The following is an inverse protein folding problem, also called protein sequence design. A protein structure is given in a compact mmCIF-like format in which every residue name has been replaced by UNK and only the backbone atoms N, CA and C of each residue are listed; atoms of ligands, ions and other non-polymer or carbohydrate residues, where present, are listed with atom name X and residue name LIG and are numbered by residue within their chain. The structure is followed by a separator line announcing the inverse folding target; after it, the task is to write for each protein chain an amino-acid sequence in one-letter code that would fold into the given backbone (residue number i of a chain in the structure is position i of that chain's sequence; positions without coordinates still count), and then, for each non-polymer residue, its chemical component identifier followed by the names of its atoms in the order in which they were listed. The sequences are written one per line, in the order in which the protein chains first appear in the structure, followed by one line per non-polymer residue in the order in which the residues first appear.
data_IF_871998920013
#
_entry.id   IF_871998920013
#
_cell.length_a   1.000
_cell.length_b   1.000
_cell.length_c   1.000
_cell.angle_alpha   90.00
_cell.angle_beta   90.00
_cell.angle_gamma   90.00
#
_symmetry.space_group_name_H-M   'P 1'
#
loop_
_entity.id
_entity.type
_entity.pdbx_description
1 polymer ?
#
# COMPACT_ATOMS: atom_id res chain seq x y z
N UNK A 1 -22.78 8.54 0.19
CA UNK A 1 -22.23 7.39 -0.40
C UNK A 1 -23.32 6.71 -0.51
N UNK A 2 -22.76 5.56 -1.57
CA UNK A 2 -23.41 4.48 -1.26
C UNK A 2 -22.29 2.95 -1.53
N UNK A 3 -22.62 2.13 -0.64
CA UNK A 3 -22.09 1.11 -0.42
C UNK A 3 -23.26 0.06 -1.31
N UNK A 4 -22.48 -1.08 -1.85
CA UNK A 4 -23.56 -1.78 -3.01
C UNK A 4 -22.59 -2.78 -2.81
N UNK A 5 -23.81 -4.05 -2.57
CA UNK A 5 -23.41 -5.65 -2.90
C UNK A 5 -22.74 -5.68 -4.14
N UNK A 6 -21.14 -6.08 -4.35
CA UNK A 6 -20.78 -6.17 -5.45
C UNK A 6 -21.85 -7.12 -6.86
N UNK A 7 -21.75 -6.97 -8.00
CA UNK A 7 -22.35 -6.62 -9.12
C UNK A 7 -21.77 -7.76 -9.84
N UNK A 8 -22.22 -8.92 -9.80
CA UNK A 8 -21.87 -9.82 -10.31
C UNK A 8 -23.13 -10.88 -10.17
N UNK A 9 -23.43 -11.43 -11.62
CA UNK A 9 -24.69 -12.45 -12.37
C UNK A 9 -24.98 -13.14 -11.54
N UNK A 10 -23.91 -13.46 -10.49
CA UNK A 10 -24.02 -14.77 -9.54
C UNK A 10 -24.04 -14.41 -8.38
N UNK A 11 -23.78 -13.35 -7.65
CA UNK A 11 -23.78 -13.11 -5.96
C UNK A 11 -25.17 -13.28 -5.78
N UNK A 12 -25.38 -14.05 -4.83
CA UNK A 12 -26.94 -13.91 -3.93
C UNK A 12 -26.21 -13.51 -2.60
N UNK A 13 -26.38 -12.31 -2.16
CA UNK A 13 -26.72 -12.44 -0.68
C UNK A 13 -27.46 -12.79 0.25
N UNK A 14 -28.84 -13.06 -0.43
CA UNK A 14 -29.55 -13.85 0.43
C UNK A 14 -29.56 -14.66 0.86
N UNK A 15 -28.83 -15.63 0.33
CA UNK A 15 -28.59 -17.23 0.38
C UNK A 15 -27.89 -17.15 1.68
N UNK A 16 -26.46 -16.51 1.32
CA UNK A 16 -25.50 -16.58 2.84
C UNK A 16 -25.77 -16.10 4.10
N UNK A 17 -27.06 -15.03 3.71
CA UNK A 17 -27.67 -14.36 5.37
C UNK A 17 -28.87 -15.83 5.72
N UNK A 18 -29.56 -16.26 4.71
CA UNK A 18 -30.37 -17.26 5.21
C UNK A 18 -29.43 -17.99 6.35
N UNK A 19 -28.37 -18.80 5.75
CA UNK A 19 -27.47 -19.58 6.40
C UNK A 19 -27.28 -18.99 7.49
N UNK A 20 -26.73 -17.76 7.47
CA UNK A 20 -26.45 -16.97 8.73
C UNK A 20 -27.28 -17.34 9.74
N UNK A 21 -28.58 -17.00 9.29
CA UNK A 21 -29.94 -17.16 10.09
C UNK A 21 -29.83 -18.73 10.80
N UNK A 22 -29.75 -19.42 10.20
CA UNK A 22 -29.60 -21.08 10.38
C UNK A 22 -28.61 -21.46 11.50
N UNK A 23 -27.49 -20.83 11.56
CA UNK A 23 -26.52 -20.63 12.60
C UNK A 23 -25.89 -20.06 13.91
N UNK A 24 -26.82 -19.29 14.14
CA UNK A 24 -26.85 -18.76 14.97
C UNK A 24 -28.68 -18.78 15.83
N UNK A 25 -28.11 -18.58 17.69
CA UNK A 25 -29.05 -18.16 18.49
C UNK A 25 -28.87 -17.41 18.94
N UNK A 26 -29.96 -16.45 19.86
CA UNK A 26 -30.14 -15.24 20.22
C UNK A 26 -30.14 -15.76 21.19
N UNK A 27 -29.87 -15.55 22.68
CA UNK A 27 -30.10 -15.84 24.39
C UNK A 27 -30.71 -14.78 24.23
N UNK A 28 -31.23 -14.68 25.75
CA UNK A 28 -32.35 -13.83 26.41
C UNK A 28 -31.97 -12.85 26.91
N UNK A 29 -30.55 -13.24 27.08
CA UNK A 29 -29.64 -11.54 27.15
C UNK A 29 -29.29 -10.78 25.90
N UNK A 30 -29.59 -11.20 25.19
CA UNK A 30 -29.29 -10.63 23.62
C UNK A 30 -27.64 -10.79 22.76
N UNK A 31 -27.43 -11.58 23.46
CA UNK A 31 -25.88 -12.44 22.84
C UNK A 31 -26.45 -13.15 21.77
N UNK A 32 -25.44 -13.09 20.96
CA UNK A 32 -25.64 -14.68 19.65
C UNK A 32 -24.59 -15.21 19.73
N UNK A 33 -25.27 -16.28 19.81
CA UNK A 33 -24.12 -17.47 19.87
C UNK A 33 -24.48 -18.61 18.59
N UNK A 34 -23.26 -19.20 17.80
CA UNK A 34 -22.64 -19.52 17.02
C UNK A 34 -22.67 -21.05 16.88
N UNK A 35 -23.66 -21.50 16.12
CA UNK A 35 -23.44 -23.36 15.78
C UNK A 35 -22.16 -23.45 15.11
N UNK A 36 -20.82 -23.98 16.04
CA UNK A 36 -19.75 -24.71 14.74
C UNK A 36 -18.53 -23.63 14.07
N UNK A 37 -17.64 -23.55 13.54
CA UNK A 37 -16.72 -22.77 12.78
C UNK A 37 -17.62 -22.40 11.35
N UNK A 38 -18.62 -22.76 10.64
CA UNK A 38 -19.65 -22.00 9.82
C UNK A 38 -19.60 -20.85 9.84
N UNK A 39 -19.26 -20.21 11.36
CA UNK A 39 -19.87 -18.56 11.40
C UNK A 39 -18.65 -17.98 10.53
N UNK A 40 -17.27 -18.41 10.17
CA UNK A 40 -16.35 -17.43 10.18
C UNK A 40 -16.63 -17.39 8.41
N UNK A 41 -16.68 -19.05 7.84
CA UNK A 41 -16.79 -18.58 6.33
C UNK A 41 -18.19 -17.97 5.87
N UNK A 42 -18.96 -18.19 6.79
CA UNK A 42 -20.28 -17.43 6.24
C UNK A 42 -19.72 -16.17 6.54
N UNK A 43 -19.19 -15.17 7.83
CA UNK A 43 -19.21 -13.86 7.84
C UNK A 43 -17.88 -13.23 6.66
N UNK A 44 -16.96 -14.22 6.48
CA UNK A 44 -15.88 -14.05 5.39
C UNK A 44 -16.70 -13.74 3.97
N UNK A 45 -17.28 -14.86 3.79
CA UNK A 45 -18.22 -14.89 2.47
C UNK A 45 -19.43 -13.13 2.39
N UNK A 46 -19.97 -13.00 3.68
CA UNK A 46 -20.55 -12.15 3.26
C UNK A 46 -19.32 -10.49 3.24
N UNK A 47 -18.86 -10.51 3.85
CA UNK A 47 -17.84 -9.29 3.57
C UNK A 47 -17.06 -9.13 2.61
N UNK A 48 -16.86 -10.42 1.73
CA UNK A 48 -16.04 -10.20 0.41
C UNK A 48 -17.26 -9.73 -0.83
N UNK A 49 -18.64 -9.97 -0.64
CA UNK A 49 -19.74 -9.71 -1.31
C UNK A 49 -20.20 -8.22 -1.48
N UNK A 50 -19.59 -7.48 -0.44
CA UNK A 50 -19.61 -6.18 -0.33
C UNK A 50 -18.84 -4.97 -1.08
N UNK A 51 -19.12 -3.77 -1.80
CA UNK A 51 -18.05 -3.13 -2.59
C UNK A 51 -18.08 -1.74 -1.68
N UNK A 52 -17.59 -1.47 -1.33
CA UNK A 52 -17.51 -0.03 -0.73
C UNK A 52 -16.63 1.29 -1.41
N UNK A 53 -17.24 2.27 -1.55
CA UNK A 53 -16.66 3.12 -2.45
C UNK A 53 -15.13 3.73 -1.69
N UNK A 54 -14.45 4.47 -2.43
CA UNK A 54 -13.22 4.84 -2.41
C UNK A 54 -13.42 5.80 -1.07
N UNK A 55 -14.30 6.42 -1.14
CA UNK A 55 -14.48 7.70 0.17
C UNK A 55 -14.03 6.66 1.25
N UNK A 56 -14.74 5.64 1.44
CA UNK A 56 -15.30 4.63 2.58
C UNK A 56 -13.72 4.19 2.70
N UNK A 57 -12.88 4.78 2.55
CA UNK A 57 -11.54 3.82 2.68
C UNK A 57 -10.79 4.87 4.26
N UNK A 58 -10.34 3.69 4.75
CA UNK A 58 -10.11 4.15 6.21
C UNK A 58 -11.13 3.62 7.67
N UNK A 59 -12.13 3.34 7.10
CA UNK A 59 -13.46 2.63 7.94
C UNK A 59 -13.11 0.99 7.61
N UNK A 60 -13.78 0.49 8.68
CA UNK A 60 -13.30 -0.67 9.24
C UNK A 60 -14.79 -1.84 8.63
N UNK A 61 -14.09 -1.61 6.99
CA UNK A 61 -15.56 -2.52 6.69
C UNK A 61 -15.67 -3.71 6.76
N UNK A 62 -14.66 -4.83 7.66
CA UNK A 62 -15.25 -6.05 7.88
C UNK A 62 -15.82 -5.96 9.41
N UNK A 63 -16.02 -5.14 9.92
CA UNK A 63 -16.63 -4.44 11.61
C UNK A 63 -18.18 -4.11 11.00
N UNK A 64 -18.19 -2.85 10.22
CA UNK A 64 -19.32 -2.40 9.73
C UNK A 64 -20.51 -3.43 9.30
N UNK A 65 -19.88 -4.42 8.28
CA UNK A 65 -20.80 -5.44 7.69
C UNK A 65 -20.99 -6.56 9.13
N UNK A 66 -20.11 -6.44 10.06
CA UNK A 66 -20.64 -8.14 10.70
C UNK A 66 -20.92 -7.16 11.96
N UNK A 67 -21.23 -6.01 12.23
CA UNK A 67 -22.21 -5.22 13.42
C UNK A 67 -23.65 -4.96 12.57
N UNK A 68 -23.64 -4.94 11.31
CA UNK A 68 -24.84 -4.46 10.59
C UNK A 68 -25.59 -5.85 10.81
N UNK A 69 -24.90 -7.27 9.95
CA UNK A 69 -25.62 -8.22 10.37
C UNK A 69 -25.94 -8.41 11.46
N UNK A 70 -25.18 -8.37 13.13
CA UNK A 70 -25.58 -8.64 14.32
C UNK A 70 -26.85 -7.85 14.46
N UNK A 71 -26.72 -6.84 14.13
CA UNK A 71 -27.71 -5.73 14.47
C UNK A 71 -28.91 -6.20 13.82
N UNK A 72 -29.42 -6.35 12.54
CA UNK A 72 -30.54 -6.68 11.84
C UNK A 72 -30.82 -8.04 12.34
N UNK A 73 -29.62 -9.14 12.72
CA UNK A 73 -29.85 -10.56 13.42
C UNK A 73 -31.17 -10.58 14.76
N UNK A 74 -30.15 -9.53 15.33
CA UNK A 74 -31.35 -8.98 16.29
C UNK A 74 -32.50 -8.44 16.18
N UNK A 75 -32.63 -7.91 15.22
CA UNK A 75 -34.07 -7.63 14.82
C UNK A 75 -35.35 -8.46 14.47
N UNK A 76 -34.52 -9.56 13.77
CA UNK A 76 -35.16 -10.78 13.06
C UNK A 76 -35.64 -10.24 11.47
N UNK A 77 -34.69 -9.33 11.15
CA UNK A 77 -34.57 -8.80 10.00
C UNK A 77 -33.43 -8.75 9.21
N UNK A 78 -32.63 -10.50 8.97
CA UNK A 78 -32.31 -10.75 7.94
C UNK A 78 -31.94 -10.72 6.20
N UNK A 79 -32.59 -9.39 6.01
CA UNK A 79 -32.49 -9.15 4.56
C UNK A 79 -31.65 -8.25 3.38
N UNK A 80 -31.38 -8.76 2.82
CA UNK A 80 -30.18 -8.31 2.07
C UNK A 80 -30.32 -6.72 1.72
N UNK A 81 -31.52 -6.29 1.91
CA UNK A 81 -31.52 -4.69 1.00
C UNK A 81 -31.06 -3.70 3.09
N UNK A 82 -31.95 -4.48 3.79
CA UNK A 82 -31.76 -3.68 5.11
C UNK A 82 -30.41 -4.04 5.91
N UNK A 83 -29.73 -5.06 5.55
CA UNK A 83 -28.36 -5.08 6.21
C UNK A 83 -27.33 -3.87 5.23
N UNK A 84 -28.19 -3.67 3.46
CA UNK A 84 -27.21 -2.51 2.76
C UNK A 84 -28.04 -1.49 3.60
N UNK A 85 -28.89 -1.26 3.95
CA UNK A 85 -29.14 0.05 4.18
C UNK A 85 -28.52 0.23 5.72
N UNK A 86 -28.64 -0.73 7.13
CA UNK A 86 -28.12 -0.52 7.70
C UNK A 86 -26.22 0.12 7.89
N UNK A 87 -25.57 -1.14 6.91
CA UNK A 87 -24.20 -0.75 6.11
C UNK A 87 -23.63 0.89 5.87
N UNK A 88 -25.04 1.35 5.12
CA UNK A 88 -24.69 2.54 4.31
C UNK A 88 -25.54 3.55 5.71
N UNK A 89 -25.83 3.39 6.53
CA UNK A 89 -26.26 4.12 7.89
C UNK A 89 -24.96 4.40 8.52
N UNK A 90 -24.22 2.99 9.30
CA UNK A 90 -23.42 2.85 10.16
C UNK A 90 -22.23 3.74 9.50
N UNK A 91 -21.83 3.72 8.26
CA UNK A 91 -20.48 4.13 6.95
C UNK A 91 -21.38 5.72 6.82
N UNK A 92 -22.38 5.85 7.14
CA UNK A 92 -22.72 7.90 7.32
C UNK A 92 -22.12 8.39 8.69
N UNK A 93 -22.25 7.67 9.68
CA UNK A 93 -22.13 7.92 10.97
C UNK A 93 -20.84 8.03 11.31
N UNK A 94 -20.18 6.74 10.88
CA UNK A 94 -18.60 7.12 10.96
C UNK A 94 -17.90 8.12 10.19
N UNK A 95 -18.72 8.55 9.50
CA UNK A 95 -18.08 9.53 8.09
C UNK A 95 -18.67 10.71 8.81
N UNK A 96 -19.14 10.74 9.66
CA UNK A 96 -20.11 12.54 10.26
C UNK A 96 -19.48 12.30 11.90
N UNK A 97 -18.51 11.43 12.21
CA UNK A 97 -17.78 11.53 13.34
C UNK A 97 -16.55 12.90 13.00
N UNK A 98 -16.33 13.45 14.41
CA UNK A 98 -15.20 14.36 14.20
C UNK A 98 -14.20 13.76 14.21
N UNK A 99 -13.35 14.66 13.54
CA UNK A 99 -11.69 14.24 13.56
C UNK A 99 -10.95 14.22 14.86
N UNK A 100 -10.20 13.31 15.49
CA UNK A 100 -9.39 13.48 16.99
C UNK A 100 -7.94 13.33 16.33
N UNK A 101 -7.08 14.44 16.79
CA UNK A 101 -5.73 14.19 16.71
C UNK A 101 -5.10 13.28 17.40
N UNK A 102 -3.91 12.12 16.81
CA UNK A 102 -3.40 10.78 17.16
C UNK A 102 -2.34 10.89 16.99
N UNK A 103 -1.68 10.30 17.30
CA UNK A 103 -0.11 9.95 17.74
C UNK A 103 0.19 8.72 17.05
N UNK A 104 1.21 8.32 16.25
CA UNK A 104 1.43 7.16 15.79
C UNK A 104 3.09 6.75 16.11
N UNK A 105 3.03 5.91 17.17
CA UNK A 105 4.32 5.63 17.32
C UNK A 105 4.88 4.34 16.83
N UNK A 106 6.58 4.78 16.16
CA UNK A 106 6.77 3.51 14.92
C UNK A 106 8.08 3.45 15.28
N UNK A 107 9.35 2.66 14.68
CA UNK A 107 10.60 2.91 14.85
C UNK A 107 11.26 2.75 13.56
N UNK A 108 12.38 2.67 13.30
CA UNK A 108 12.61 2.50 12.03
C UNK A 108 14.14 2.27 11.97
N UNK A 109 14.65 0.80 11.16
CA UNK A 109 16.03 0.52 10.85
C UNK A 109 17.21 1.98 10.56
N UNK A 110 16.92 3.02 11.27
CA UNK A 110 17.90 3.92 11.00
C UNK A 110 19.33 4.22 11.77
N UNK A 111 20.10 4.87 11.41
CA UNK A 111 20.66 5.52 12.71
C UNK A 111 20.76 6.79 13.23
N UNK A 112 20.72 7.16 14.39
CA UNK A 112 20.14 8.45 15.19
C UNK A 112 20.52 9.52 14.51
N UNK A 113 21.81 9.06 13.66
CA UNK A 113 22.44 10.65 12.84
C UNK A 113 21.55 10.91 11.46
N UNK A 114 20.84 10.29 11.68
CA UNK A 114 20.13 10.42 9.82
C UNK A 114 19.06 11.59 9.89
N UNK A 115 19.46 11.79 8.52
CA UNK A 115 20.04 13.45 8.22
C UNK A 115 18.05 13.95 7.99
N UNK A 116 17.24 13.40 7.74
CA UNK A 116 15.47 13.92 7.54
C UNK A 116 14.77 13.20 8.83
N UNK A 117 14.77 14.65 10.04
CA UNK A 117 14.18 14.47 10.85
C UNK A 117 12.60 14.57 11.10
N UNK A 118 12.34 15.81 10.07
CA UNK A 118 11.00 15.80 10.27
C UNK A 118 10.38 16.31 8.69
N UNK A 119 9.44 15.93 8.48
CA UNK A 119 9.10 15.91 6.94
C UNK A 119 6.94 15.76 7.44
N UNK A 120 6.30 16.40 6.29
CA UNK A 120 4.47 16.60 6.29
C UNK A 120 4.47 15.93 5.26
N UNK A 121 3.84 14.67 4.63
CA UNK A 121 3.19 14.41 3.56
C UNK A 121 1.92 14.00 3.49
N UNK A 122 0.82 15.06 2.91
CA UNK A 122 -0.25 14.98 3.11
C UNK A 122 -0.79 15.72 4.19
N UNK A 123 -1.78 15.32 5.46
CA UNK A 123 -1.57 15.98 6.61
C UNK A 123 -1.32 15.11 7.49
N UNK A 124 -0.38 14.26 7.65
CA UNK A 124 0.37 13.50 8.65
C UNK A 124 2.06 13.81 8.40
N UNK A 125 2.10 14.30 10.08
CA UNK A 125 3.65 15.19 10.28
C UNK A 125 4.26 14.10 11.07
N UNK A 126 5.33 13.69 10.16
CA UNK A 126 6.63 12.94 10.74
C UNK A 126 7.73 13.41 11.55
N UNK A 127 8.26 12.49 11.83
CA UNK A 127 9.03 12.95 13.20
C UNK A 127 10.04 11.95 13.70
N UNK A 128 11.08 11.59 13.18
CA UNK A 128 12.33 10.81 13.88
C UNK A 128 12.79 11.55 14.74
N UNK A 129 13.41 10.52 15.91
CA UNK A 129 13.97 10.65 17.18
C UNK A 129 15.39 10.56 17.22
N UNK A 130 16.35 11.05 17.89
CA UNK A 130 18.17 10.68 18.10
C UNK A 130 17.61 9.86 19.36
N UNK A 131 16.60 9.87 20.19
CA UNK A 131 16.97 9.35 21.70
C UNK A 131 14.83 8.80 21.84
N UNK A 132 14.66 8.12 22.87
CA UNK A 132 13.71 7.71 22.86
C UNK A 132 12.20 8.14 22.87
N UNK A 133 10.97 7.56 23.11
CA UNK A 133 10.42 8.76 23.17
C UNK A 133 9.85 9.52 24.26
N UNK A 134 9.32 10.68 24.00
CA UNK A 134 8.94 11.52 24.77
C UNK A 134 7.95 10.90 25.79
N UNK A 135 8.52 11.33 27.29
CA UNK A 135 8.26 10.60 28.84
C UNK A 135 6.08 10.59 28.26
N UNK A 136 5.73 11.54 28.09
CA UNK A 136 4.66 11.34 28.02
C UNK A 136 3.93 10.14 27.79
N UNK A 137 4.94 9.76 26.56
CA UNK A 137 3.95 8.19 25.92
C UNK A 137 4.72 6.48 27.13
N UNK A 138 5.11 7.17 28.05
CA UNK A 138 5.32 5.53 28.65
C UNK A 138 4.16 4.62 28.92
N UNK A 139 3.13 4.67 28.36
CA UNK A 139 1.68 3.50 28.34
C UNK A 139 2.37 3.05 27.67
N UNK A 140 2.76 2.94 26.27
CA UNK A 140 3.50 2.58 25.42
C UNK A 140 3.70 1.05 25.56
N UNK A 141 4.75 1.06 26.69
CA UNK A 141 5.15 -0.10 27.52
C UNK A 141 4.57 -1.05 27.97
N UNK A 142 3.29 -0.52 28.60
CA UNK A 142 2.34 -1.22 29.25
C UNK A 142 1.32 -2.08 28.25
N UNK A 143 0.72 -1.40 27.26
CA UNK A 143 0.49 -1.99 26.07
C UNK A 143 1.08 -3.23 25.61
N UNK A 144 2.08 -3.03 25.32
CA UNK A 144 2.62 -3.60 24.73
C UNK A 144 2.71 -5.26 25.19
N UNK A 145 3.44 -4.97 27.13
CA UNK A 145 3.25 -6.25 28.22
C UNK A 145 2.35 -6.66 28.18
N UNK A 146 1.15 -6.39 28.08
CA UNK A 146 -0.33 -6.67 28.43
C UNK A 146 -0.68 -7.54 26.86
N UNK A 147 -0.11 -7.57 26.23
CA UNK A 147 -0.55 -8.46 25.13
C UNK A 147 0.37 -9.30 25.15
N UNK A 148 0.01 -10.76 25.50
CA UNK A 148 0.44 -11.90 25.83
C UNK A 148 0.94 -12.58 24.32
N UNK A 149 0.19 -12.12 23.30
CA UNK A 149 0.48 -13.15 22.23
C UNK A 149 1.63 -12.32 21.48
N UNK A 150 2.41 -11.17 21.39
CA UNK A 150 3.42 -10.50 20.90
C UNK A 150 4.74 -9.89 21.36
N UNK A 151 5.82 -10.26 21.53
CA UNK A 151 6.95 -9.55 21.97
C UNK A 151 7.46 -8.79 20.81
N UNK A 152 7.92 -7.99 21.31
CA UNK A 152 8.50 -7.24 20.53
C UNK A 152 10.19 -7.32 20.32
N UNK A 153 10.02 -7.73 18.85
CA UNK A 153 11.19 -8.18 18.28
C UNK A 153 12.70 -6.85 18.01
N UNK A 154 11.56 -6.02 17.89
CA UNK A 154 12.23 -4.59 17.44
C UNK A 154 13.84 -4.39 17.82
N UNK A 155 15.04 -3.67 17.60
CA UNK A 155 15.87 -3.81 18.28
C UNK A 155 15.84 -2.51 18.58
N UNK A 156 16.28 -2.29 20.41
CA UNK A 156 16.58 -1.08 20.54
C UNK A 156 17.45 -0.02 20.07
N UNK A 157 18.19 0.01 19.28
CA UNK A 157 18.59 0.72 18.76
C UNK A 157 18.05 1.38 17.08
N UNK A 158 16.85 0.63 17.05
CA UNK A 158 15.99 1.56 16.20
C UNK A 158 15.75 3.17 16.14
N UNK A 159 15.60 4.09 14.95
CA UNK A 159 15.15 5.30 15.65
C UNK A 159 14.29 5.54 15.81
N UNK A 160 13.41 5.98 17.01
CA UNK A 160 11.49 5.61 17.07
C UNK A 160 11.77 7.20 16.11
N UNK A 161 10.28 7.09 15.59
CA UNK A 161 9.43 7.85 14.67
C UNK A 161 7.93 7.86 15.47
N UNK A 162 7.50 9.45 15.43
CA UNK A 162 5.87 9.62 15.52
C UNK A 162 5.29 10.49 14.36
N UNK A 163 4.74 9.55 13.42
CA UNK A 163 3.97 9.88 12.89
C UNK A 163 1.99 10.97 13.27
N UNK A 164 2.65 12.14 13.48
CA UNK A 164 1.29 13.04 14.10
C UNK A 164 0.40 13.27 12.91
N UNK A 165 -1.22 13.40 13.36
CA UNK A 165 -2.63 13.46 12.15
C UNK A 165 -3.78 13.46 12.97
N UNK A 166 -4.78 14.11 11.93
CA UNK A 166 -6.30 13.94 12.56
C UNK A 166 -6.75 12.76 11.88
N UNK A 167 -7.77 12.10 12.51
CA UNK A 167 -8.44 10.71 11.75
C UNK A 167 -9.63 11.02 12.75
N UNK A 168 -10.87 9.93 11.97
CA UNK A 168 -12.25 10.25 13.06
C UNK A 168 -12.22 8.72 13.51
N UNK A 169 -10.84 7.76 13.43
CA UNK A 169 -10.72 6.35 14.42
C UNK A 169 -9.62 6.09 14.70
N UNK A 170 -9.24 5.53 15.66
CA UNK A 170 -7.71 5.03 15.48
C UNK A 170 -7.18 3.80 14.91
N UNK A 171 -7.71 3.12 14.25
CA UNK A 171 -7.91 2.41 13.14
C UNK A 171 -7.57 3.21 11.54
N UNK A 172 -7.86 4.34 11.53
CA UNK A 172 -8.00 5.07 10.54
C UNK A 172 -6.65 5.84 10.25
N UNK A 173 -6.47 6.51 12.17
CA UNK A 173 -5.01 7.03 12.23
C UNK A 173 -3.70 5.72 12.17
N UNK A 174 -3.90 4.80 12.04
CA UNK A 174 -2.86 4.18 11.86
C UNK A 174 -2.38 3.56 10.25
N UNK A 175 -3.77 2.90 9.52
CA UNK A 175 -3.54 2.81 7.96
C UNK A 175 -2.39 4.04 7.83
N UNK A 176 -3.45 5.37 7.95
CA UNK A 176 -2.99 6.31 7.31
C UNK A 176 -1.50 7.02 7.62
N UNK A 177 -1.18 6.67 8.81
CA UNK A 177 0.36 7.05 9.45
C UNK A 177 1.27 5.85 8.54
N UNK A 178 0.99 4.75 8.95
CA UNK A 178 1.89 3.74 7.70
C UNK A 178 1.92 4.17 6.79
N UNK A 179 0.82 4.74 5.70
CA UNK A 179 0.88 4.67 4.14
C UNK A 179 2.16 5.80 4.18
N UNK A 180 1.55 6.79 5.12
CA UNK A 180 2.85 7.96 5.23
C UNK A 180 4.14 7.83 5.20
N UNK A 181 4.72 6.97 6.83
CA UNK A 181 5.92 6.34 6.75
C UNK A 181 6.30 5.78 5.59
N UNK A 182 5.46 4.99 5.07
CA UNK A 182 5.88 3.59 3.91
C UNK A 182 6.33 4.80 2.51
N UNK A 183 5.06 5.90 2.48
CA UNK A 183 5.98 7.08 1.41
C UNK A 183 7.26 7.44 1.26
N UNK A 184 7.27 7.69 2.60
CA UNK A 184 8.66 8.81 2.79
C UNK A 184 9.62 7.59 2.86
N UNK A 185 9.39 6.41 3.08
CA UNK A 185 10.87 5.51 3.48
C UNK A 185 11.19 4.72 1.98
N UNK A 186 9.74 4.09 1.24
CA UNK A 186 9.66 4.50 -0.16
C UNK A 186 10.88 4.93 -1.13
N UNK A 187 11.19 6.12 -0.90
CA UNK A 187 11.65 7.53 -1.76
C UNK A 187 13.38 7.17 -0.75
N UNK A 188 13.55 6.29 0.27
CA UNK A 188 14.94 6.70 0.65
C UNK A 188 15.29 5.51 0.31
N UNK A 189 14.43 4.05 0.23
CA UNK A 189 14.89 2.98 -0.38
C UNK A 189 15.29 2.68 -1.64
N UNK A 190 14.59 3.33 -2.22
CA UNK A 190 14.27 3.79 -4.03
C UNK A 190 15.79 4.30 -4.59
N UNK A 191 16.02 5.24 -3.52
CA UNK A 191 17.70 5.29 -4.06
C UNK A 191 18.72 5.21 -3.04
N UNK A 192 18.49 3.86 -2.36
CA UNK A 192 19.64 3.47 -1.58
C UNK A 192 19.54 1.82 -1.66
N UNK A 193 18.45 1.35 -1.82
CA UNK A 193 18.31 -0.33 -1.98
C UNK A 193 19.85 -0.29 -2.89
N UNK A 194 20.44 -2.23 -2.52
CA UNK A 194 21.41 -2.46 -3.20
C UNK A 194 20.71 -2.57 -4.62
N UNK A 195 21.31 -2.42 -5.69
CA UNK A 195 21.42 -2.78 -7.15
C UNK A 195 21.01 -4.23 -7.18
N UNK A 196 22.21 -4.92 -6.47
CA UNK A 196 22.81 -6.33 -6.85
C UNK A 196 23.42 -6.65 -5.71
N UNK A 197 23.08 -8.12 -5.42
CA UNK A 197 24.07 -8.60 -4.36
C UNK A 197 24.58 -9.81 -4.93
N UNK A 198 25.97 -10.43 -4.95
CA UNK A 198 26.60 -10.97 -5.53
C UNK A 198 26.67 -12.75 -4.53
N UNK A 199 26.88 -12.52 -3.30
CA UNK A 199 26.95 -13.24 -2.18
C UNK A 199 26.03 -12.94 -1.01
N UNK A 200 25.11 -13.55 -0.53
CA UNK A 200 23.77 -13.47 -0.02
C UNK A 200 23.92 -15.29 0.85
N UNK A 201 24.39 -15.04 1.78
CA UNK A 201 24.35 -16.62 2.62
C UNK A 201 22.88 -16.24 3.38
N UNK A 202 21.94 -15.74 2.89
CA UNK A 202 20.62 -15.70 3.94
C UNK A 202 19.53 -15.34 2.66
N UNK A 203 18.85 -16.36 2.01
CA UNK A 203 18.06 -16.29 1.47
C UNK A 203 16.38 -15.70 1.67
N UNK A 204 16.42 -15.31 3.04
CA UNK A 204 15.19 -15.06 3.45
C UNK A 204 15.38 -13.40 4.06
N UNK A 205 16.16 -12.99 3.18
CA UNK A 205 16.43 -11.32 3.65
C UNK A 205 15.96 -10.20 3.15
N UNK A 206 14.99 -9.03 3.52
CA UNK A 206 13.87 -8.35 2.87
C UNK A 206 14.74 -7.40 2.12
N UNK A 207 14.76 -6.78 1.03
CA UNK A 207 15.85 -6.09 0.43
C UNK A 207 15.82 -4.81 0.63
N UNK A 208 14.73 -4.53 0.65
CA UNK A 208 14.62 -2.91 1.49
C UNK A 208 15.66 -2.90 2.48
N UNK A 209 16.46 -1.75 2.89
CA UNK A 209 17.49 -1.30 3.73
C UNK A 209 17.10 -0.73 5.22
N UNK A 210 16.04 0.18 4.91
CA UNK A 210 15.41 1.00 5.77
C UNK A 210 14.02 0.64 5.95
N UNK A 211 13.61 -0.22 7.03
CA UNK A 211 12.44 -0.73 7.78
C UNK A 211 12.08 -0.44 8.79
N UNK A 212 10.66 -0.64 8.79
CA UNK A 212 9.91 -0.66 9.65
C UNK A 212 10.27 -1.35 11.08
N UNK A 213 9.96 -0.97 12.41
CA UNK A 213 9.98 -1.98 13.80
C UNK A 213 8.99 -2.49 13.90
N UNK A 214 8.73 -4.01 14.26
CA UNK A 214 7.57 -4.71 14.92
C UNK A 214 6.41 -4.44 15.45
N UNK A 215 6.19 -3.55 15.97
CA UNK A 215 4.98 -2.84 16.78
C UNK A 215 4.64 -1.38 16.47
N UNK A 216 3.63 -0.92 16.41
CA UNK A 216 3.57 0.48 16.25
C UNK A 216 1.93 0.28 17.31
N UNK A 217 2.22 1.38 17.99
CA UNK A 217 1.33 2.10 18.77
C UNK A 217 0.50 3.38 18.57
N UNK A 218 -0.87 3.73 19.33
CA UNK A 218 -1.61 4.64 18.58
C UNK A 218 -1.88 5.37 20.22
N UNK A 219 -1.52 7.17 20.20
CA UNK A 219 -1.38 7.77 21.44
C UNK A 219 -2.56 8.86 20.87
N UNK A 220 -3.45 8.96 21.87
CA UNK A 220 -4.04 10.66 21.78
C UNK A 220 -3.21 11.77 22.10
N UNK A 221 -3.38 13.10 22.03
CA UNK A 221 -2.06 14.73 22.03
C UNK A 221 -1.93 14.33 23.26
N UNK A 222 -2.46 14.00 24.38
CA UNK A 222 -1.82 14.14 26.26
C UNK A 222 -1.05 12.93 26.06
N UNK A 223 -0.49 11.97 24.95
CA UNK A 223 0.31 11.01 25.11
C UNK A 223 -0.11 9.30 25.82
N UNK A 224 -1.51 9.33 26.38
CA UNK A 224 -2.29 8.16 27.03
C UNK A 224 -2.49 7.77 25.67
N UNK A 225 -2.43 6.15 25.89
CA UNK A 225 -3.44 5.16 24.80
C UNK A 225 -4.34 5.88 23.70
N UNK A 226 -4.74 6.04 23.06
CA UNK A 226 -5.68 5.17 21.96
C UNK A 226 -6.32 4.64 22.06
N UNK A 227 -5.59 3.21 21.95
CA UNK A 227 -6.56 1.88 21.99
C UNK A 227 -5.49 0.74 22.72
N UNK A 228 -5.78 -0.22 23.61
CA UNK A 228 -4.87 -1.38 23.78
C UNK A 228 -4.36 -2.49 22.74
N UNK A 229 -5.05 -1.79 21.74
CA UNK A 229 -4.78 -2.79 20.32
C UNK A 229 -3.45 -2.55 19.50
N UNK A 230 -2.51 -3.15 19.45
CA UNK A 230 -1.43 -3.32 18.73
C UNK A 230 -1.46 -3.29 16.94
N UNK A 231 -0.77 -2.64 16.09
CA UNK A 231 -0.53 -2.82 14.83
C UNK A 231 1.02 -3.50 14.95
N UNK A 232 1.49 -4.17 14.28
CA UNK A 232 2.59 -5.23 13.90
C UNK A 232 2.76 -5.53 12.30
N UNK A 233 3.97 -5.38 11.86
CA UNK A 233 4.60 -6.43 10.67
C UNK A 233 4.71 -7.54 11.04
N UNK A 234 3.98 -8.34 10.10
CA UNK A 234 3.40 -9.62 10.43
C UNK A 234 4.74 -10.21 10.00
N UNK A 235 5.35 -9.74 8.55
CA UNK A 235 6.67 -10.68 8.56
C UNK A 235 7.77 -9.71 8.82
N UNK A 236 7.95 -9.36 10.28
CA UNK A 236 9.10 -8.47 10.60
C UNK A 236 10.44 -9.63 10.55
N UNK A 237 11.48 -9.17 9.97
CA UNK A 237 12.65 -9.64 9.87
C UNK A 237 13.52 -8.42 10.52
N UNK A 238 14.31 -8.70 11.22
CA UNK A 238 15.08 -7.45 11.94
C UNK A 238 16.21 -7.04 10.61
N UNK A 239 16.04 -6.20 10.54
CA UNK A 239 17.15 -5.41 9.24
C UNK A 239 18.46 -4.49 10.40
N UNK A 240 19.71 -4.33 9.38
CA UNK A 240 20.73 -3.48 9.93
C UNK A 240 20.42 -2.10 9.92
N UNK A 241 20.97 -1.69 10.51
CA UNK A 241 21.13 0.05 10.56
C UNK A 241 21.38 0.79 9.69
N UNK A 242 20.42 1.45 8.54
CA UNK A 242 21.19 2.60 7.77
C UNK A 242 21.34 3.67 8.00
N UNK A 243 22.39 3.40 7.56
CA UNK A 243 23.41 5.13 7.49
C UNK A 243 23.82 5.82 6.10
N UNK A 244 23.23 6.53 5.45
CA UNK A 244 23.68 7.19 4.08
C UNK A 244 25.08 7.78 4.35
N UNK A 245 26.14 6.75 3.24
CA UNK A 245 27.41 7.31 3.30
C UNK A 245 27.64 9.18 2.89
N UNK A 246 26.74 9.18 1.92
CA UNK A 246 26.36 10.68 1.50
C UNK A 246 25.08 11.24 1.80
N UNK A 247 24.48 11.78 2.98
CA UNK A 247 23.85 12.64 4.15
C UNK A 247 22.97 13.31 2.98
N UNK A 248 23.77 14.35 2.93
CA UNK A 248 23.55 15.44 1.30
C UNK A 248 22.50 15.16 0.46
N UNK A 249 23.64 13.75 -0.09
CA UNK A 249 22.98 13.80 -1.66
C UNK A 249 21.54 13.25 -1.19
N UNK A 250 21.43 12.50 0.04
CA UNK A 250 20.33 11.82 0.41
C UNK A 250 19.25 12.60 0.82
N UNK A 251 19.24 13.65 1.58
CA UNK A 251 18.67 15.18 1.40
C UNK A 251 18.01 15.62 0.07
N UNK A 252 19.07 15.57 -0.97
CA UNK A 252 18.56 16.32 -2.29
C UNK A 252 17.66 15.73 -2.38
N UNK A 253 18.17 14.29 -3.25
CA UNK A 253 17.25 13.62 -3.85
C UNK A 253 15.79 13.14 -3.29
N UNK A 254 15.61 12.91 -1.81
CA UNK A 254 13.98 12.81 -1.35
C UNK A 254 13.33 14.04 -1.42
N UNK A 255 14.46 15.33 -1.24
CA UNK A 255 13.29 16.35 -1.47
C UNK A 255 13.28 16.75 -2.90
N UNK A 256 13.97 16.32 -3.91
CA UNK A 256 14.08 16.34 -4.94
C UNK A 256 12.48 15.83 -5.55
N UNK A 257 12.49 14.26 -5.13
CA UNK A 257 11.76 13.62 -5.14
C UNK A 257 10.18 13.72 -4.76
N UNK A 258 9.95 14.22 -3.38
CA UNK A 258 8.55 14.90 -3.18
C UNK A 258 8.25 16.12 -3.38
N UNK A 259 8.76 16.68 -3.86
CA UNK A 259 8.83 18.27 -4.98
C UNK A 259 8.16 17.40 -6.29
N UNK A 260 9.26 16.75 -7.03
CA UNK A 260 8.52 16.28 -8.26
C UNK A 260 6.90 15.60 -8.52
N UNK A 261 7.00 14.55 -6.90
CA UNK A 261 5.63 13.53 -7.06
C UNK A 261 4.42 14.84 -6.82
N UNK A 262 4.34 15.79 -6.23
CA UNK A 262 3.27 17.11 -5.89
C UNK A 262 3.47 17.83 -6.65
N UNK A 263 3.79 17.68 -7.74
CA UNK A 263 4.01 18.50 -9.20
C UNK A 263 3.19 17.75 -10.13
N UNK A 264 3.35 16.69 -9.98
CA UNK A 264 2.25 15.89 -10.78
C UNK A 264 0.67 15.74 -10.23
N UNK A 265 0.27 15.97 -11.64
CA UNK A 265 -1.45 15.62 -11.50
C UNK A 265 -1.71 14.21 -11.63
N UNK A 266 -1.07 13.24 -11.79
CA UNK A 266 -1.52 11.99 -11.28
C UNK A 266 -0.59 11.81 -9.51
N UNK A 267 -0.17 12.62 -8.75
CA UNK A 267 0.66 12.00 -7.71
C UNK A 267 0.09 10.69 -6.97
N UNK A 268 -1.53 10.75 -6.21
CA UNK A 268 -1.91 9.61 -5.92
C UNK A 268 -1.32 8.08 -6.90
N UNK A 269 -1.22 8.55 -7.86
CA UNK A 269 -0.60 7.14 -8.81
C UNK A 269 0.71 6.78 -7.82
N UNK A 270 1.58 7.83 -8.53
CA UNK A 270 2.65 7.59 -7.90
C UNK A 270 3.13 7.59 -6.49
N UNK A 271 2.11 7.40 -5.59
CA UNK A 271 2.35 7.31 -4.36
C UNK A 271 1.98 5.81 -3.84
N UNK A 272 0.66 5.59 -4.64
CA UNK A 272 0.19 3.99 -4.55
C UNK A 272 1.10 3.06 -4.85
N UNK A 273 1.80 3.30 -6.51
CA UNK A 273 2.92 2.62 -6.46
C UNK A 273 4.31 2.58 -6.00
N UNK A 274 5.08 3.50 -5.29
CA UNK A 274 5.85 3.33 -4.04
C UNK A 274 5.75 3.08 -2.85
N UNK A 275 3.95 3.00 -2.68
CA UNK A 275 3.51 1.93 -1.46
C UNK A 275 3.92 0.10 -1.51
N UNK A 276 3.47 0.04 -3.16
CA UNK A 276 3.42 -1.68 -3.31
C UNK A 276 4.83 -1.96 -3.53
N UNK A 277 5.53 -1.05 -4.36
CA UNK A 277 7.05 -0.99 -4.43
C UNK A 277 7.90 -1.31 -2.86
N UNK A 278 7.56 -0.62 -1.92
CA UNK A 278 8.38 -0.86 -0.46
C UNK A 278 7.52 -1.98 0.32
N UNK A 279 6.39 -1.89 -0.01
CA UNK A 279 5.89 -3.14 0.54
C UNK A 279 6.53 -4.68 0.24
N UNK A 280 6.73 -4.72 -0.78
CA UNK A 280 6.88 -5.89 -1.72
C UNK A 280 8.39 -5.72 -1.65
N UNK A 281 9.24 -5.23 -0.76
CA UNK A 281 10.23 -5.41 -0.90
C UNK A 281 10.74 -5.49 0.73
N UNK A 282 10.11 -5.65 1.67
CA UNK A 282 9.92 -6.19 2.87
C UNK A 282 9.56 -7.27 3.04
N UNK A 283 8.93 -7.90 1.83
CA UNK A 283 8.64 -9.11 1.96
C UNK A 283 10.19 -10.70 1.82
N UNK A 284 10.44 -11.16 2.54
CA UNK A 284 11.26 -12.34 2.84
C UNK A 284 10.92 -13.07 1.79
N UNK A 285 9.76 -13.79 1.31
CA UNK A 285 9.88 -14.54 0.34
C UNK A 285 9.84 -13.59 -1.08
N UNK A 286 11.00 -13.63 -1.81
CA UNK A 286 11.54 -13.44 -2.96
C UNK A 286 10.48 -13.59 -4.05
N UNK A 287 9.30 -14.74 -4.51
CA UNK A 287 8.47 -15.15 -5.44
C UNK A 287 7.26 -14.22 -4.69
N UNK A 288 6.62 -13.91 -3.42
CA UNK A 288 5.58 -13.23 -3.05
C UNK A 288 6.53 -11.97 -3.09
N UNK A 289 7.89 -11.50 -2.86
CA UNK A 289 7.94 -9.93 -3.97
C UNK A 289 7.86 -9.54 -4.65
N UNK A 290 8.07 -10.36 -5.56
CA UNK A 290 8.64 -10.44 -7.25
C UNK A 290 6.70 -10.44 -7.60
N UNK A 291 6.24 -11.13 -7.24
CA UNK A 291 4.16 -10.39 -7.68
C UNK A 291 3.97 -8.64 -7.15
N UNK A 292 3.96 -8.91 -6.04
CA UNK A 292 3.61 -7.79 -5.83
C UNK A 292 4.60 -6.48 -6.05
N UNK A 293 6.03 -6.51 -6.35
CA UNK A 293 6.52 -6.02 -7.25
C UNK A 293 6.21 -5.29 -8.83
N UNK A 294 6.21 -6.35 -9.30
CA UNK A 294 5.09 -6.47 -10.59
C UNK A 294 3.88 -5.28 -10.56
N UNK A 295 3.02 -5.65 -9.33
CA UNK A 295 2.13 -4.74 -9.48
C UNK A 295 2.13 -3.45 -8.99
N UNK A 296 3.38 -3.18 -8.30
CA UNK A 296 3.67 -1.35 -8.99
C UNK A 296 4.06 -1.12 -9.91
N UNK A 297 4.46 -1.80 -10.75
CA UNK A 297 4.69 -1.82 -12.04
C UNK A 297 3.03 -1.54 -12.94
N UNK A 298 2.27 -1.89 -12.79
CA UNK A 298 1.32 -1.77 -13.48
C UNK A 298 0.50 -1.16 -12.89
N UNK A 299 0.76 -0.28 -11.64
CA UNK A 299 -0.15 0.94 -11.33
C UNK A 299 0.17 2.15 -11.75
N UNK A 300 1.63 2.15 -12.37
CA UNK A 300 1.74 3.30 -13.26
C UNK A 300 1.60 3.19 -14.74
N UNK A 301 1.73 1.55 -15.29
CA UNK A 301 1.93 1.82 -16.59
C UNK A 301 0.47 0.94 -17.33
N UNK A 302 -0.14 0.44 -16.35
CA UNK A 302 -1.64 -0.47 -17.33
C UNK A 302 -2.66 0.23 -15.97
N UNK A 303 -3.31 1.42 -15.44
CA UNK A 303 -4.42 1.27 -14.27
C UNK A 303 -5.46 0.67 -14.70
N UNK A 304 -5.79 0.78 -15.76
CA UNK A 304 -7.15 0.41 -16.04
C UNK A 304 -7.55 -0.59 -16.68
N UNK A 305 -6.64 -1.72 -16.76
CA UNK A 305 -6.40 -2.76 -17.15
C UNK A 305 -5.70 -3.77 -17.71
N UNK A 306 -5.82 -5.32 -17.19
CA UNK A 306 -4.56 -5.79 -16.55
C UNK A 306 -3.97 -6.34 -18.30
N UNK A 307 -3.55 -5.38 -18.65
CA UNK A 307 -2.79 -5.80 -20.01
C UNK A 307 -1.36 -6.22 -19.86
N UNK A 308 -0.75 -7.04 -19.72
CA UNK A 308 0.68 -7.17 -19.34
C UNK A 308 1.81 -6.96 -20.72
N UNK A 309 1.25 -7.13 -21.75
CA UNK A 309 1.90 -6.40 -22.71
C UNK A 309 2.00 -5.41 -22.74
N UNK A 310 1.37 -4.71 -22.30
CA UNK A 310 1.73 -3.12 -22.34
C UNK A 310 2.70 -2.76 -21.35
N UNK A 311 3.10 -3.39 -20.32
CA UNK A 311 4.25 -3.58 -19.50
C UNK A 311 5.20 -3.05 -20.01
N UNK A 312 5.63 -4.70 -20.49
CA UNK A 312 6.77 -4.79 -20.79
C UNK A 312 7.07 -3.86 -22.41
N UNK A 313 6.63 -3.28 -22.86
CA UNK A 313 6.43 -2.40 -24.04
C UNK A 313 6.53 -1.16 -23.70
N UNK A 314 5.85 -0.48 -22.52
CA UNK A 314 6.03 0.58 -21.77
C UNK A 314 7.41 1.02 -20.83
N UNK A 315 7.67 0.05 -20.18
CA UNK A 315 8.85 0.03 -19.31
C UNK A 315 10.54 -0.17 -20.46
N UNK A 316 9.72 -0.77 -21.45
CA UNK A 316 11.55 -0.84 -22.45
C UNK A 316 11.33 0.29 -23.48
N UNK A 317 10.58 1.17 -23.48
CA UNK A 317 10.50 2.45 -24.27
C UNK A 317 11.73 2.91 -23.43
N UNK A 318 11.53 3.30 -22.27
CA UNK A 318 12.74 3.93 -21.56
C UNK A 318 13.82 3.49 -21.64
N UNK A 319 14.26 2.47 -22.68
CA UNK A 319 15.82 2.40 -22.96
C UNK A 319 16.32 2.47 -24.55
N UNK A 320 17.47 2.48 -24.68
CA UNK A 320 17.91 2.81 -26.06
C UNK A 320 18.27 1.04 -26.54
N UNK A 321 18.52 0.36 -25.63
CA UNK A 321 18.66 -1.49 -25.89
C UNK A 321 17.10 -1.93 -25.82
N UNK A 322 16.13 -1.58 -26.31
CA UNK A 322 14.52 -1.20 -25.82
C UNK A 322 14.49 -3.10 -26.11
N UNK A 323 14.84 -3.69 -27.32
CA UNK A 323 14.46 -4.66 -27.58
C UNK A 323 15.51 -5.89 -26.02
N UNK A 324 16.41 -5.60 -25.89
CA UNK A 324 17.31 -6.62 -24.68
C UNK A 324 16.20 -6.32 -23.47
N UNK A 325 15.93 -4.85 -23.14
CA UNK A 325 14.82 -4.57 -21.88
C UNK A 325 13.46 -5.50 -22.08
N UNK A 326 13.55 -5.41 -22.97
CA UNK A 326 11.83 -6.27 -23.66
C UNK A 326 11.92 -7.37 -23.41
N UNK A 327 13.05 -8.17 -23.65
CA UNK A 327 13.45 -9.05 -23.32
C UNK A 327 13.86 -9.82 -21.73
N UNK A 328 14.25 -9.30 -21.07
CA UNK A 328 14.13 -9.49 -19.74
C UNK A 328 12.98 -9.12 -19.10
N UNK A 329 12.57 -8.30 -19.42
CA UNK A 329 11.14 -7.99 -18.78
C UNK A 329 9.76 -9.29 -19.25
N UNK A 330 9.91 -9.69 -20.25
CA UNK A 330 8.98 -10.96 -20.53
C UNK A 330 9.68 -11.65 -20.01
N UNK A 331 10.51 -12.38 -19.52
CA UNK A 331 11.32 -13.36 -18.93
C UNK A 331 10.45 -13.25 -17.31
N UNK A 332 10.91 -12.07 -17.00
CA UNK A 332 10.18 -11.73 -15.80
C UNK A 332 8.65 -11.60 -15.40
N UNK A 333 7.72 -11.51 -16.72
CA UNK A 333 6.40 -11.55 -16.84
C UNK A 333 5.99 -13.31 -16.81
N UNK A 334 6.66 -13.79 -17.46
CA UNK A 334 6.94 -15.48 -17.61
C UNK A 334 6.83 -16.16 -16.35
N UNK A 335 8.24 -15.93 -15.58
CA UNK A 335 8.46 -15.82 -14.26
C UNK A 335 7.03 -16.04 -13.45
N UNK A 336 6.58 -14.17 -13.02
CA UNK A 336 5.56 -14.13 -12.91
C UNK A 336 4.34 -15.03 -12.69
N UNK A 337 3.94 -15.28 -13.98
CA UNK A 337 2.81 -16.01 -14.48
C UNK A 337 2.86 -17.46 -13.98
N UNK A 338 3.96 -18.48 -14.43
CA UNK A 338 4.61 -19.43 -13.34
C UNK A 338 4.36 -19.20 -12.52
N UNK A 339 4.99 -18.68 -11.12
CA UNK A 339 5.22 -18.74 -9.80
C UNK A 339 3.50 -18.63 -9.71
N UNK A 340 2.38 -17.83 -10.07
CA UNK A 340 1.13 -17.75 -9.64
C UNK A 340 0.04 -18.95 -10.15
N UNK A 341 0.35 -19.61 -11.57
CA UNK A 341 -0.32 -20.45 -12.05
C UNK A 341 0.15 -21.81 -11.24
N UNK A 342 1.73 -22.22 -11.77
CA UNK A 342 1.60 -23.46 -10.95
C UNK A 342 2.30 -23.58 -9.30
N UNK A 343 2.58 -22.69 -8.97
CA UNK A 343 3.29 -22.50 -7.74
C UNK A 343 4.81 -22.62 -7.76
N UNK A 344 5.21 -22.91 -8.82
CA UNK A 344 6.84 -23.35 -9.02
C UNK A 344 7.67 -21.71 -7.93
N UNK A 345 8.59 -22.60 -7.34
CA UNK A 345 9.56 -21.58 -6.43
C UNK A 345 10.89 -21.46 -7.25
N UNK A 346 11.66 -20.32 -7.34
CA UNK A 346 12.74 -20.68 -7.66
C UNK A 346 13.67 -19.85 -7.35
N UNK A 347 15.14 -20.46 -7.20
CA UNK A 347 16.00 -19.70 -6.32
C UNK A 347 16.31 -18.56 -6.53
N UNK A 348 16.30 -18.11 -8.02
CA UNK A 348 16.69 -17.12 -8.57
C UNK A 348 15.49 -15.83 -8.21
N UNK A 349 14.54 -16.00 -7.81
CA UNK A 349 13.68 -15.00 -7.71
C UNK A 349 14.28 -13.43 -6.57
N UNK A 350 15.38 -13.61 -5.88
CA UNK A 350 15.82 -12.56 -5.77
C UNK A 350 16.59 -11.92 -6.64
N UNK A 351 17.37 -12.59 -7.59
CA UNK A 351 17.69 -11.57 -9.02
C UNK A 351 17.01 -10.69 -9.67
N UNK A 352 15.52 -11.83 -9.78
CA UNK A 352 14.45 -11.13 -10.38
C UNK A 352 13.94 -9.81 -9.66
N UNK A 353 13.81 -9.83 -8.66
CA UNK A 353 13.69 -8.68 -8.37
C UNK A 353 14.20 -7.27 -7.83
N UNK A 354 15.44 -7.61 -8.18
CA UNK A 354 16.77 -6.55 -8.13
C UNK A 354 16.18 -6.13 -9.43
N UNK A 355 16.51 -7.29 -10.55
CA UNK A 355 16.52 -6.31 -12.15
C UNK A 355 14.86 -5.47 -12.11
N UNK A 356 13.87 -6.45 -11.13
CA UNK A 356 12.43 -5.37 -11.44
C UNK A 356 12.14 -4.07 -10.48
N UNK A 357 13.37 -4.26 -9.34
CA UNK A 357 13.51 -2.72 -9.17
C UNK A 357 14.25 -2.14 -9.74
N UNK A 358 15.27 -1.82 -10.71
CA UNK A 358 15.95 -1.93 -11.61
C UNK A 358 14.69 -0.65 -12.30
N UNK A 359 14.10 -1.32 -12.84
CA UNK A 359 12.70 -1.15 -13.96
C UNK A 359 12.01 -0.22 -13.21
N UNK A 360 11.17 -0.55 -12.17
CA UNK A 360 10.28 0.12 -11.20
C UNK A 360 11.03 1.73 -10.64
N UNK A 361 12.53 1.97 -10.21
CA UNK A 361 13.29 2.94 -10.51
C UNK A 361 13.11 3.71 -11.76
N UNK A 362 13.61 3.81 -13.12
CA UNK A 362 13.90 3.80 -13.81
C UNK A 362 12.45 4.43 -14.58
N UNK A 363 11.71 4.20 -14.32
CA UNK A 363 9.60 4.10 -14.76
C UNK A 363 9.34 5.61 -13.70
N UNK A 364 9.76 5.24 -12.46
CA UNK A 364 9.08 6.27 -11.30
C UNK A 364 10.19 7.52 -11.32
N UNK A 365 11.13 7.51 -11.76
CA UNK A 365 12.04 8.48 -12.15
C UNK A 365 11.84 9.33 -13.54
N UNK A 366 11.09 8.74 -14.69
CA UNK A 366 10.73 9.16 -15.93
C UNK A 366 9.11 10.12 -15.57
N UNK A 367 8.46 9.64 -14.53
CA UNK A 367 7.31 10.05 -14.15
C UNK A 367 7.43 11.69 -13.32
N UNK A 368 8.79 11.70 -12.14
CA UNK A 368 9.42 12.52 -11.52
C UNK A 368 9.75 13.25 -12.30
N UNK A 369 10.63 13.26 -13.31
CA UNK A 369 11.46 13.71 -14.54
C UNK A 369 10.12 14.69 -15.00
N UNK A 370 9.26 14.24 -15.42
CA UNK A 370 7.71 14.76 -16.60
C UNK A 370 6.54 15.26 -15.44
N UNK A 371 7.04 15.35 -14.58
CA UNK A 371 5.63 15.90 -13.92
C UNK A 371 4.91 16.97 -13.86
N UNK A 372 4.80 18.01 -14.88
CA UNK A 372 4.13 18.91 -15.04
C UNK A 372 3.90 18.57 -16.62
N UNK A 373 4.55 17.68 -17.18
CA UNK A 373 4.38 17.61 -19.19
C UNK A 373 2.87 16.77 -18.95
N UNK A 374 2.53 15.89 -18.32
CA UNK A 374 1.15 15.59 -18.77
C UNK A 374 0.38 15.80 -17.59
N UNK A 375 -1.08 16.11 -18.31
CA UNK A 375 -2.12 16.15 -17.61
C UNK A 375 -3.06 15.02 -16.52
N UNK A 376 -2.73 13.64 -16.99
CA UNK A 376 -2.73 12.38 -16.40
C UNK A 376 -1.66 11.18 -16.62
N UNK A 377 -2.45 10.33 -15.92
CA UNK A 377 -1.45 8.39 -16.26
C UNK A 377 -1.77 8.22 -17.48
N UNK A 378 -2.72 8.32 -18.39
CA UNK A 378 -3.01 8.17 -19.22
C UNK A 378 -2.22 9.06 -20.79
N UNK A 379 -2.00 9.97 -20.56
CA UNK A 379 -1.33 10.15 -21.34
C UNK A 379 0.05 10.10 -21.21
N UNK A 380 0.57 10.07 -19.71
CA UNK A 380 1.86 9.66 -19.97
C UNK A 380 2.25 8.61 -20.37
N UNK A 381 0.75 6.94 -20.00
CA UNK A 381 1.27 6.28 -21.16
C UNK A 381 0.54 6.35 -22.30
N UNK A 382 0.38 6.91 -23.17
CA UNK A 382 0.09 7.16 -24.31
C UNK A 382 1.42 7.71 -25.16
N UNK A 383 2.31 8.70 -23.77
CA UNK A 383 3.51 8.85 -24.74
C UNK A 383 4.58 7.37 -24.42
N UNK A 384 4.64 6.76 -23.48
CA UNK A 384 4.87 5.62 -24.01
C UNK A 384 4.94 4.49 -24.74
N UNK A 385 3.26 4.49 -25.55
CA UNK A 385 3.09 3.91 -26.29
C UNK A 385 3.39 4.25 -28.36
N UNK A 386 4.53 5.08 -28.28
CA UNK A 386 4.79 5.85 -29.04
C UNK A 386 5.58 4.85 -29.60
N UNK A 387 6.23 4.57 -31.03
CA UNK A 387 7.19 4.34 -31.97
C UNK A 387 8.41 4.93 -31.31
N UNK A 388 9.73 3.57 -30.89
CA UNK A 388 11.21 4.14 -30.78
C UNK A 388 11.89 4.58 -31.71
N UNK A 389 11.61 4.28 -32.95
CA UNK A 389 11.73 4.61 -34.71
C UNK A 389 11.49 6.21 -34.40
N UNK A 390 12.67 7.18 -34.67
CA UNK A 390 12.93 8.50 -35.09
C UNK A 390 12.05 8.92 -36.18
N UNK A 391 12.53 8.39 -37.27
CA UNK A 391 11.76 8.05 -38.50
C UNK A 391 9.95 8.09 -38.21
N UNK A 392 9.42 7.12 -37.74
CA UNK A 392 8.42 6.61 -37.28
C UNK A 392 7.49 7.81 -36.64
N UNK A 393 8.61 8.81 -35.93
CA UNK A 393 8.18 9.82 -34.77
C UNK A 393 7.84 10.93 -36.07
N UNK A 394 9.11 11.54 -36.63
CA UNK A 394 8.89 12.50 -37.46
C UNK A 394 7.56 12.51 -38.85
N UNK A 395 7.77 11.09 -38.87
CA UNK A 395 6.22 10.22 -40.45
C UNK A 395 4.83 11.43 -39.33
N UNK A 396 5.10 10.89 -38.34
CA UNK A 396 3.95 11.50 -37.39
C UNK A 396 3.40 12.50 -37.34
N UNK A 397 4.41 13.01 -36.97
CA UNK A 397 4.54 14.32 -36.43
C UNK A 397 4.21 15.54 -38.03
N UNK A 398 4.63 14.94 -39.07
CA UNK A 398 4.12 15.45 -40.09
C UNK A 398 2.86 15.23 -40.65
N UNK A 399 2.30 14.30 -40.11
CA UNK A 399 0.94 14.07 -40.62
C UNK A 399 -0.11 14.38 -39.61
N UNK A 400 0.37 14.91 -37.92
CA UNK A 400 -0.12 15.64 -37.47
C UNK A 400 -0.41 17.20 -37.92
N UNK A 401 0.72 17.57 -38.58
CA UNK A 401 1.01 19.17 -38.90
C UNK A 401 -0.07 19.40 -40.07
N UNK A 402 0.15 18.62 -40.86
CA UNK A 402 -1.39 18.53 -42.06
C UNK A 402 -2.73 18.27 -41.35
N UNK A 403 -2.94 17.48 -40.44
CA UNK A 403 -4.23 17.33 -39.39
C UNK A 403 -4.77 18.80 -39.20
N UNK A 404 -4.06 19.43 -38.65
CA UNK A 404 -3.98 20.44 -37.93
C UNK A 404 -4.66 21.69 -39.11
N UNK A 405 -3.46 21.70 -40.27
CA UNK A 405 -4.12 22.34 -41.20
C UNK A 405 -5.22 22.08 -41.94
N UNK A 406 -5.47 20.76 -41.84
CA UNK A 406 -7.25 20.53 -42.45
C UNK A 406 -8.85 20.82 -41.35
N UNK A 407 -7.94 20.84 -40.42
CA UNK A 407 -9.23 21.02 -38.81
C UNK A 407 -9.20 22.60 -38.79
N UNK A 408 -8.23 23.27 -38.99
CA UNK A 408 -8.19 25.16 -38.29
C UNK A 408 -8.68 25.91 -39.57
N UNK A 409 -9.32 25.38 -41.19
CA UNK A 409 -10.27 25.88 -41.55
C UNK A 409 -11.42 25.52 -41.22
#
# INVERSE_FOLDING_TARGET
MIVKWRNAKHIKPQSILDKYSSIISINKDGSITFTGMEYYDVMATLQGMVRFPLSANGLEKDLIVSDAIKKMAKKSTLNAKEVMNEINMTVCNEHSMVECKYHVLTSLSVHNSFPIKNYEVEDCRFRLFDREYPKKYSSRSRIIRNNFTFKDNTPNYYAKAIVSLKAKSVRAAASKALDSIDIIRSIWCLFNNSTMEYFSNNKWYPINKIRLGEIHTIHKENGKSASDELWYEPNFVKANLFSPNKPEILRKNFKWAMDKIGESSYEEKIKKALLRYVRALDEKDYNVALIKLWGALEELTSPSQANYDLITKRVSFLFVEREYHKQVLENLREYRNRTVHSGEYEERARHYCFQLQYYFFILVQFHMRNANEFSDINEANRFLDFPHDKRLLEKQKVMLEKAIKFVSD
#
